data_IF_911377949399
#
_entry.id   IF_911377949399
#
_cell.length_a   1.000
_cell.length_b   1.000
_cell.length_c   1.000
_cell.angle_alpha   90.00
_cell.angle_beta   90.00
_cell.angle_gamma   90.00
#
_symmetry.space_group_name_H-M   'P 1'
#
loop_
_entity.id
_entity.type
_entity.pdbx_description
1 polymer ?
#
# COMPACT_ATOMS: atom_id res chain seq x y z
N UNK A 1 14.51 -17.69 3.42
CA UNK A 1 14.40 -16.84 3.90
C UNK A 1 13.08 -16.79 4.72
N UNK A 2 12.31 -15.69 4.20
CA UNK A 2 11.24 -15.52 5.06
C UNK A 2 9.72 -16.60 4.83
N UNK A 3 10.04 -17.29 3.05
CA UNK A 3 9.24 -17.78 2.39
C UNK A 3 9.35 -19.30 3.12
N UNK A 4 10.51 -20.40 3.86
CA UNK A 4 10.91 -21.15 4.58
C UNK A 4 10.24 -20.59 6.05
N UNK A 5 10.57 -19.84 6.60
CA UNK A 5 10.29 -19.38 8.06
C UNK A 5 8.58 -19.12 8.23
N UNK A 6 7.63 -18.89 6.88
CA UNK A 6 6.57 -18.80 7.25
C UNK A 6 5.63 -20.79 7.14
N UNK A 7 6.60 -21.15 5.57
CA UNK A 7 6.06 -22.81 5.91
C UNK A 7 5.98 -23.21 7.34
N UNK A 8 7.96 -23.02 8.08
CA UNK A 8 7.80 -23.80 9.51
C UNK A 8 7.02 -23.16 10.01
N UNK A 9 6.47 -21.90 10.20
CA UNK A 9 5.18 -21.57 11.67
C UNK A 9 4.02 -21.89 11.11
N UNK A 10 3.37 -21.68 9.71
CA UNK A 10 2.31 -22.28 8.97
C UNK A 10 2.11 -24.30 9.87
N UNK A 11 3.32 -25.07 9.64
CA UNK A 11 3.62 -26.11 9.83
C UNK A 11 3.68 -26.37 11.45
N UNK A 12 4.42 -25.97 12.18
CA UNK A 12 4.45 -26.02 13.39
C UNK A 12 2.69 -25.57 14.37
N UNK A 13 2.14 -24.44 13.63
CA UNK A 13 0.92 -23.75 14.29
C UNK A 13 -0.18 -25.10 13.59
N UNK A 14 0.28 -25.72 12.81
CA UNK A 14 -0.88 -27.08 12.37
C UNK A 14 -0.23 -28.42 13.23
N UNK A 15 0.92 -28.32 13.66
CA UNK A 15 1.21 -29.96 14.07
C UNK A 15 1.18 -29.81 16.05
N UNK A 16 1.13 -28.52 16.26
CA UNK A 16 1.03 -28.59 17.82
C UNK A 16 -0.73 -28.76 18.09
N UNK A 17 -0.83 -29.89 18.22
CA UNK A 17 -2.29 -30.28 18.83
C UNK A 17 -2.53 -29.87 20.72
N UNK A 18 -1.94 -30.27 21.12
CA UNK A 18 -1.33 -30.20 22.93
C UNK A 18 -1.78 -28.83 23.54
N UNK A 19 -2.79 -27.77 23.09
CA UNK A 19 -3.43 -26.65 23.55
C UNK A 19 -4.83 -26.40 23.76
N UNK A 20 -5.21 -25.67 24.24
CA UNK A 20 -6.58 -24.98 24.10
C UNK A 20 -6.45 -23.95 22.49
N UNK A 21 -7.36 -24.37 21.68
CA UNK A 21 -7.45 -23.81 20.25
C UNK A 21 -7.01 -22.14 20.22
N UNK A 22 -7.81 -21.57 21.48
CA UNK A 22 -7.75 -19.73 21.39
C UNK A 22 -6.16 -19.54 21.75
N UNK A 23 -5.50 -20.15 22.95
CA UNK A 23 -4.04 -20.11 23.42
C UNK A 23 -2.84 -20.07 21.68
N UNK A 24 -3.08 -21.45 21.07
CA UNK A 24 -2.63 -21.20 19.99
C UNK A 24 -2.50 -20.38 18.75
N UNK A 25 -3.84 -19.96 18.70
CA UNK A 25 -4.41 -18.65 18.13
C UNK A 25 -4.21 -17.42 17.95
N UNK A 26 -3.50 -16.71 19.72
CA UNK A 26 -3.08 -15.59 20.02
C UNK A 26 -1.81 -15.82 20.14
N UNK A 27 -0.85 -16.90 20.21
CA UNK A 27 0.73 -17.37 20.16
C UNK A 27 0.91 -17.12 18.66
N UNK A 28 0.26 -17.51 17.80
CA UNK A 28 0.46 -17.75 16.25
C UNK A 28 0.30 -15.85 15.95
N UNK A 29 -0.88 -15.42 15.96
CA UNK A 29 -1.16 -14.18 16.12
C UNK A 29 0.16 -13.05 16.26
N UNK A 30 0.51 -13.18 17.71
CA UNK A 30 1.30 -12.84 18.25
C UNK A 30 3.22 -12.84 17.86
N UNK A 31 3.78 -14.31 17.00
CA UNK A 31 4.07 -14.18 16.70
C UNK A 31 4.35 -13.86 15.00
N UNK A 32 3.74 -13.20 14.24
CA UNK A 32 3.30 -13.25 13.08
C UNK A 32 2.90 -11.39 13.46
N UNK A 33 2.72 -10.94 14.27
CA UNK A 33 2.11 -9.85 14.59
C UNK A 33 3.79 -8.79 14.94
N UNK A 34 4.78 -9.75 15.76
CA UNK A 34 5.97 -9.34 16.34
C UNK A 34 6.85 -9.27 15.28
N UNK A 35 6.91 -9.99 13.59
CA UNK A 35 7.62 -9.94 13.31
C UNK A 35 7.47 -8.69 12.02
N UNK A 36 5.80 -8.26 11.65
CA UNK A 36 5.45 -7.45 10.76
C UNK A 36 5.63 -6.01 11.29
N UNK A 37 5.87 -6.02 12.52
CA UNK A 37 5.70 -4.66 13.44
C UNK A 37 7.06 -3.98 12.99
N UNK A 38 7.93 -4.36 13.05
CA UNK A 38 9.28 -3.49 12.50
C UNK A 38 8.67 -2.96 10.81
N UNK A 39 8.49 -3.44 10.04
CA UNK A 39 7.86 -3.00 8.96
C UNK A 39 6.88 -2.08 8.91
N UNK A 40 5.95 -2.46 9.58
CA UNK A 40 4.75 -1.66 9.97
C UNK A 40 5.10 -0.04 10.51
N UNK A 41 6.29 0.02 11.34
CA UNK A 41 6.42 1.35 11.85
C UNK A 41 7.71 1.82 10.98
N UNK A 42 8.27 1.45 10.30
CA UNK A 42 8.79 1.72 9.28
C UNK A 42 7.91 2.21 8.17
N UNK A 43 6.95 1.46 7.76
CA UNK A 43 6.36 2.57 6.83
C UNK A 43 5.41 3.28 7.39
N UNK A 44 4.81 3.70 8.97
CA UNK A 44 4.55 4.57 9.28
C UNK A 44 5.18 5.37 9.83
N UNK A 45 6.34 5.37 10.02
CA UNK A 45 7.66 6.64 9.91
C UNK A 45 7.72 6.91 8.66
N UNK A 46 7.95 6.41 7.52
CA UNK A 46 8.23 7.04 6.06
C UNK A 46 7.10 7.57 6.20
N UNK A 47 5.67 7.40 5.99
CA UNK A 47 4.29 8.22 5.59
C UNK A 47 4.09 9.09 6.57
N UNK A 48 4.86 9.26 7.93
CA UNK A 48 4.53 10.58 8.67
C UNK A 48 5.73 11.40 8.06
N UNK A 49 6.56 11.05 7.98
CA UNK A 49 8.03 11.98 7.03
C UNK A 49 7.11 13.04 6.02
N UNK A 50 6.69 12.08 5.13
CA UNK A 50 5.96 12.48 3.97
C UNK A 50 5.16 13.18 4.41
N UNK A 51 4.15 12.44 5.13
CA UNK A 51 2.92 13.94 5.38
C UNK A 51 3.65 15.13 6.28
N UNK A 52 4.57 15.55 6.93
CA UNK A 52 5.22 16.63 7.62
C UNK A 52 5.99 17.27 7.22
N UNK A 53 6.58 16.47 6.12
CA UNK A 53 7.48 17.50 5.32
C UNK A 53 7.71 17.85 3.93
N UNK A 54 6.66 16.43 3.43
CA UNK A 54 6.08 17.37 1.94
C UNK A 54 5.17 18.46 2.06
N UNK A 55 5.85 19.75 1.21
CA UNK A 55 4.99 20.63 1.21
C UNK A 55 4.00 20.93 0.41
N UNK A 56 2.72 21.36 0.45
CA UNK A 56 1.83 20.51 -0.69
C UNK A 56 1.60 21.42 -1.98
N UNK A 57 2.59 22.17 -2.10
CA UNK A 57 3.30 23.36 -3.16
C UNK A 57 4.07 22.71 -4.05
N UNK A 58 4.57 21.07 -3.68
CA UNK A 58 5.92 20.28 -4.76
C UNK A 58 5.15 19.07 -4.94
N UNK A 59 3.87 18.74 -3.92
CA UNK A 59 2.65 17.91 -4.65
C UNK A 59 1.86 18.29 -5.64
N UNK A 60 1.46 19.71 -5.94
CA UNK A 60 0.93 20.86 -6.83
C UNK A 60 2.19 21.01 -8.08
N UNK A 61 3.07 21.21 -8.21
CA UNK A 61 3.65 21.34 -9.13
C UNK A 61 4.29 20.11 -9.94
N UNK A 62 4.52 18.87 -8.98
CA UNK A 62 4.28 17.66 -9.28
C UNK A 62 2.75 16.84 -10.23
N UNK A 63 2.10 17.27 -9.25
CA UNK A 63 0.76 16.38 -9.64
C UNK A 63 -0.82 17.41 -9.48
N UNK A 64 0.47 18.83 -10.38
CA UNK A 64 -1.39 19.46 -10.82
C UNK A 64 -2.07 18.85 -12.26
N UNK A 65 -3.04 19.70 -11.88
CA UNK A 65 -4.02 19.26 -13.31
C UNK A 65 -3.31 19.17 -14.74
N UNK A 66 -2.45 19.64 -14.89
CA UNK A 66 -2.05 20.08 -16.88
C UNK A 66 -0.87 19.23 -17.21
N UNK A 67 -0.65 18.57 -16.09
CA UNK A 67 0.26 16.84 -16.12
C UNK A 67 -0.20 15.93 -16.46
N UNK A 68 -0.10 15.33 -17.24
CA UNK A 68 -0.54 13.86 -17.35
C UNK A 68 0.40 13.09 -16.64
N UNK A 69 1.40 13.87 -16.69
CA UNK A 69 2.57 12.27 -16.00
C UNK A 69 2.21 12.29 -14.18
N UNK A 70 1.33 13.30 -14.13
CA UNK A 70 1.14 13.20 -12.58
C UNK A 70 0.38 12.00 -11.79
N UNK A 71 -0.41 11.54 -12.90
CA UNK A 71 -1.21 10.46 -13.18
C UNK A 71 -0.66 8.93 -12.50
N UNK A 72 0.30 8.80 -13.48
CA UNK A 72 1.20 7.48 -13.06
C UNK A 72 2.31 7.53 -11.92
N UNK A 73 2.69 8.83 -11.57
CA UNK A 73 3.62 9.23 -10.82
C UNK A 73 2.88 9.04 -9.32
N UNK A 74 1.88 9.61 -9.52
CA UNK A 74 0.34 9.56 -8.11
C UNK A 74 0.30 8.16 -8.11
N UNK A 75 0.22 7.31 -8.91
CA UNK A 75 -0.12 6.09 -8.42
C UNK A 75 0.83 5.17 -8.17
N UNK A 76 2.55 5.74 -8.86
CA UNK A 76 3.63 4.59 -7.85
C UNK A 76 3.64 5.31 -6.25
N UNK A 77 3.53 6.69 -5.75
CA UNK A 77 3.44 7.47 -4.58
C UNK A 77 2.72 6.13 -3.97
N UNK A 78 1.13 6.39 -4.12
CA UNK A 78 -0.18 5.84 -3.79
C UNK A 78 0.57 4.07 -3.32
N UNK A 79 1.26 3.22 -4.28
CA UNK A 79 1.60 2.01 -3.72
C UNK A 79 2.68 2.10 -2.41
N UNK A 80 3.69 2.91 -2.50
CA UNK A 80 4.89 3.27 -2.08
C UNK A 80 3.87 3.63 -0.67
N UNK A 81 3.10 4.93 -0.79
CA UNK A 81 2.36 4.90 0.87
C UNK A 81 1.24 4.05 1.70
N UNK A 82 1.77 3.65 2.44
CA UNK A 82 1.08 2.67 3.37
C UNK A 82 -0.48 3.27 3.92
N UNK A 83 -0.82 3.94 3.12
CA UNK A 83 -2.28 5.04 3.59
C UNK A 83 -3.51 3.78 3.40
N UNK A 84 -4.32 3.85 4.44
CA UNK A 84 -5.37 2.70 4.79
C UNK A 84 -6.73 3.88 3.82
N UNK A 85 -7.54 3.45 3.55
CA UNK A 85 -8.49 4.29 2.50
C UNK A 85 -9.54 5.44 3.42
N UNK A 86 -9.38 4.95 4.76
CA UNK A 86 -9.89 5.74 5.37
C UNK A 86 -9.25 7.45 6.19
N UNK A 87 -8.23 6.92 5.85
CA UNK A 87 -7.24 8.26 5.78
C UNK A 87 -6.60 9.05 4.42
N UNK A 88 -6.79 8.46 3.79
CA UNK A 88 -6.19 9.17 2.25
C UNK A 88 -7.70 9.64 2.19
N UNK A 89 -8.92 9.37 1.61
CA UNK A 89 -9.85 10.56 1.62
C UNK A 89 -9.73 11.56 2.22
N UNK A 90 -9.36 12.26 3.00
CA UNK A 90 -9.51 13.24 3.75
C UNK A 90 -7.95 14.21 3.39
N UNK A 91 -7.28 13.20 2.97
CA UNK A 91 -5.94 14.13 2.59
C UNK A 91 -6.46 13.92 1.04
N UNK A 92 -6.97 13.30 0.04
CA UNK A 92 -7.47 13.33 -1.25
C UNK A 92 -8.08 14.69 -1.77
N UNK A 93 -9.16 15.07 -0.67
CA UNK A 93 -9.97 16.16 -0.85
C UNK A 93 -9.15 17.24 -0.33
N UNK A 94 -8.13 17.41 0.72
CA UNK A 94 -6.95 18.51 0.59
C UNK A 94 -6.41 18.73 -0.35
N UNK A 95 -5.93 17.62 -0.88
CA UNK A 95 -4.69 17.69 -2.11
C UNK A 95 -5.62 18.37 -3.33
N UNK A 96 -7.09 17.88 -3.77
CA UNK A 96 -7.98 18.75 -4.23
C UNK A 96 -8.23 20.12 -4.17
N UNK A 97 -8.52 20.48 -3.02
CA UNK A 97 -8.69 21.42 -2.20
C UNK A 97 -7.15 22.65 -2.68
N UNK A 98 -6.13 22.29 -3.36
CA UNK A 98 -4.74 22.90 -3.05
C UNK A 98 -4.56 22.94 -4.82
N UNK A 99 -5.59 22.48 -5.63
CA UNK A 99 -5.45 22.25 -7.16
C UNK A 99 -4.61 21.21 -7.84
N UNK A 100 -4.33 20.19 -7.00
CA UNK A 100 -3.92 18.49 -7.44
C UNK A 100 -5.13 18.01 -8.59
N UNK A 101 -5.21 17.55 -9.89
CA UNK A 101 -5.70 16.92 -10.45
C UNK A 101 -6.56 16.07 -9.94
N UNK A 102 -8.47 15.97 -9.38
CA UNK A 102 -8.79 14.69 -9.36
C UNK A 102 -8.38 13.56 -9.91
N UNK A 103 -7.95 13.30 -11.15
CA UNK A 103 -7.31 12.02 -11.86
C UNK A 103 -6.39 12.02 -10.89
N UNK A 104 -5.38 12.37 -10.45
CA UNK A 104 -3.90 12.00 -10.09
C UNK A 104 -4.57 11.71 -8.44
N UNK A 105 -5.24 12.06 -7.91
CA UNK A 105 -6.06 11.60 -6.55
C UNK A 105 -6.50 10.77 -6.62
N UNK A 106 -7.10 9.99 -7.62
CA UNK A 106 -7.66 9.32 -7.88
C UNK A 106 -7.21 7.85 -7.81
N UNK A 107 -6.24 8.34 -8.69
CA UNK A 107 -4.89 6.97 -9.05
C UNK A 107 -4.25 7.15 -7.84
N UNK A 108 -3.90 7.99 -6.81
CA UNK A 108 -3.21 7.90 -5.32
C UNK A 108 -3.98 7.19 -4.53
N UNK A 109 -5.41 7.57 -4.87
CA UNK A 109 -6.10 6.50 -3.93
C UNK A 109 -6.00 4.94 -4.78
N UNK A 110 -6.00 4.30 -5.55
CA UNK A 110 -6.38 3.42 -6.50
C UNK A 110 -5.28 2.37 -5.81
N UNK A 111 -4.02 3.31 -6.44
CA UNK A 111 -2.83 3.03 -5.91
C UNK A 111 -2.04 2.01 -4.27
N UNK A 112 -2.53 3.34 -3.51
CA UNK A 112 -2.51 3.51 -1.90
C UNK A 112 -2.89 2.41 -1.31
N UNK A 113 -4.53 2.53 -1.96
CA UNK A 113 -5.45 0.89 -1.49
C UNK A 113 -5.61 -0.08 -1.93
N UNK A 114 -4.75 0.10 -3.00
CA UNK A 114 -4.93 -1.34 -4.15
C UNK A 114 -3.83 -2.17 -3.88
N UNK A 115 -2.79 -1.57 -3.53
CA UNK A 115 -1.27 -2.57 -2.99
C UNK A 115 -0.61 -1.37 -1.96
N UNK A 116 0.17 -2.27 -1.52
CA UNK A 116 0.79 -1.80 -0.10
C UNK A 116 2.12 -2.44 -0.02
N UNK A 117 3.36 -1.50 0.58
CA UNK A 117 4.03 -2.35 0.19
C UNK A 117 4.73 -3.53 1.28
N UNK A 118 3.79 -3.68 2.72
CA UNK A 118 3.76 -4.31 3.45
C UNK A 118 2.96 -5.89 2.63
N UNK A 119 2.07 -5.28 1.97
CA UNK A 119 0.84 -6.42 1.51
C UNK A 119 1.69 -7.10 0.11
N UNK A 120 2.86 -6.63 -0.78
CA UNK A 120 3.98 -7.01 -1.63
C UNK A 120 4.84 -7.58 -0.97
N UNK A 121 5.13 -7.62 0.28
CA UNK A 121 6.23 -8.51 1.37
C UNK A 121 5.42 -9.91 1.35
N UNK A 122 4.05 -9.64 2.37
CA UNK A 122 2.80 -10.42 2.20
C UNK A 122 2.76 -11.80 1.42
N UNK A 123 2.48 -10.83 0.16
CA UNK A 123 2.65 -12.16 -0.99
C UNK A 123 3.25 -12.43 -1.63
N UNK A 124 4.37 -11.66 -1.50
CA UNK A 124 5.72 -12.45 -1.78
C UNK A 124 6.29 -13.56 -1.41
N UNK A 125 5.74 -14.19 0.17
CA UNK A 125 5.90 -14.88 0.33
C UNK A 125 5.34 -16.24 0.42
N UNK A 126 3.76 -16.03 -0.25
CA UNK A 126 3.18 -16.92 -1.10
C UNK A 126 2.84 -16.97 -2.40
N UNK A 127 3.18 -16.40 -3.04
CA UNK A 127 3.03 -16.19 -4.39
C UNK A 127 4.23 -16.10 -5.33
N UNK A 128 4.54 -16.97 -6.72
CA UNK A 128 5.85 -17.03 -7.04
C UNK A 128 5.88 -15.45 -7.60
N UNK A 129 7.52 -14.93 -7.97
CA UNK A 129 7.78 -13.63 -8.13
C UNK A 129 7.02 -12.95 -9.04
N UNK A 130 6.61 -13.72 -10.62
CA UNK A 130 6.77 -13.91 -11.69
C UNK A 130 4.57 -13.04 -11.86
N UNK A 131 3.83 -13.88 -10.46
CA UNK A 131 2.64 -13.54 -10.48
C UNK A 131 2.45 -12.53 -9.49
N UNK A 132 3.54 -12.16 -8.79
CA UNK A 132 3.68 -11.31 -7.95
C UNK A 132 3.73 -10.04 -8.57
N UNK A 133 4.27 -9.93 -10.02
CA UNK A 133 5.22 -8.73 -10.50
C UNK A 133 3.46 -8.40 -11.58
N UNK A 134 3.33 -9.18 -11.87
CA UNK A 134 1.70 -9.21 -12.73
C UNK A 134 0.80 -8.71 -12.12
N UNK A 135 0.41 -8.63 -10.78
CA UNK A 135 -0.44 -8.44 -10.13
C UNK A 135 -0.23 -7.24 -9.72
N UNK A 136 1.12 -6.49 -9.26
CA UNK A 136 2.00 -5.06 -8.87
C UNK A 136 1.75 -4.42 -10.25
N UNK A 137 1.80 -4.97 -11.33
CA UNK A 137 1.53 -4.45 -12.54
C UNK A 137 -0.02 -3.91 -13.09
N UNK A 138 -0.70 -4.79 -12.67
CA UNK A 138 -2.40 -4.70 -12.87
C UNK A 138 -3.09 -3.80 -11.98
N UNK A 139 -2.45 -3.53 -10.92
CA UNK A 139 -3.38 -2.71 -9.79
C UNK A 139 -2.48 -1.31 -10.03
N UNK A 140 -1.15 -1.47 -10.88
CA UNK A 140 -0.82 -0.03 -11.34
C UNK A 140 -1.69 0.13 -12.67
N UNK A 141 -1.59 -0.07 -13.44
CA UNK A 141 -2.45 0.13 -14.87
C UNK A 141 -3.66 -0.07 -14.91
N UNK A 142 -4.27 -0.39 -13.72
CA UNK A 142 -5.97 0.08 -13.31
C UNK A 142 -6.45 1.67 -12.81
N UNK A 143 -4.94 1.56 -11.46
CA UNK A 143 -4.98 3.11 -11.02
C UNK A 143 -4.86 4.34 -11.78
N UNK A 144 -3.56 4.12 -12.73
CA UNK A 144 -3.19 4.76 -14.01
C UNK A 144 -4.40 5.17 -15.15
N UNK A 145 -4.82 4.09 -15.18
CA UNK A 145 -6.30 4.30 -16.31
C UNK A 145 -7.27 4.57 -16.31
N UNK A 146 -7.60 4.50 -14.86
CA UNK A 146 -8.49 5.36 -13.97
C UNK A 146 -8.57 6.55 -13.62
N UNK A 147 -7.21 6.70 -13.43
CA UNK A 147 -6.85 8.30 -12.88
C UNK A 147 -6.44 8.94 -14.21
N UNK A 148 -6.62 8.82 -15.47
CA UNK A 148 -6.60 9.20 -16.43
C UNK A 148 -7.72 9.51 -17.43
N UNK A 149 -8.82 8.62 -17.28
CA UNK A 149 -9.78 8.44 -17.52
C UNK A 149 -11.26 9.94 -16.43
N UNK A 150 -10.53 10.23 -15.44
CA UNK A 150 -11.44 10.89 -14.40
C UNK A 150 -10.26 12.45 -14.68
N UNK A 151 -9.16 12.52 -15.35
CA UNK A 151 -8.39 13.37 -15.24
C UNK A 151 -9.12 14.09 -16.71
N UNK A 152 -9.50 13.28 -17.71
CA UNK A 152 -10.17 13.91 -19.07
C UNK A 152 -11.76 13.84 -19.11
N UNK A 153 -12.13 13.88 -17.84
CA UNK A 153 -13.77 13.89 -17.38
C UNK A 153 -14.04 15.36 -16.65
N UNK A 154 -12.62 15.13 -15.78
CA UNK A 154 -12.87 16.46 -14.90
C UNK A 154 -11.89 17.69 -15.14
#
# INVERSE_FOLDING_TARGET
GFSRYLKDVVVEGLVDETGPKFRRVVRYAGKIFKQMFPYLLLGALIGSVIHGFLPAEWVMAVAGPENLFAVPLAALIGILLYIRAETILPIGAALIAKGMGVGSVVSLLIGGAGLSLPEIIMLSAMFKKKLLLAFILLVFAVAVLTGLTMQIIF
#
